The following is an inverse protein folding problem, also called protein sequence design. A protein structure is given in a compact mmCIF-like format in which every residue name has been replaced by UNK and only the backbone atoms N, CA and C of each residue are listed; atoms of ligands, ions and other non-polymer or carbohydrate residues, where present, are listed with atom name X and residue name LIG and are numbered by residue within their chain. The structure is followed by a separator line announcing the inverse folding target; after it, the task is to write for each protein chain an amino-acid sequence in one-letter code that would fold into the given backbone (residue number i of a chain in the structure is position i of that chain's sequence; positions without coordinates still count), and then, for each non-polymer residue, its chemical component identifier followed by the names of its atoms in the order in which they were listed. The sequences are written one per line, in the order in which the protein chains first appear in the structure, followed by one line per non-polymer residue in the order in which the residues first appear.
data_IF_280348495506
#
_entry.id   IF_280348495506
#
_cell.length_a   1.000
_cell.length_b   1.000
_cell.length_c   1.000
_cell.angle_alpha   90.00
_cell.angle_beta   90.00
_cell.angle_gamma   90.00
#
_symmetry.space_group_name_H-M   'P 1'
#
loop_
_entity.id
_entity.type
_entity.pdbx_description
1 polymer ?
#
# COMPACT_ATOMS: atom_id res chain seq x y z
N UNK A 1 -5.79 -5.30 -13.05
CA UNK A 1 -7.26 -4.32 -11.82
C UNK A 1 -6.27 -2.81 -12.24
N UNK A 2 -7.53 -1.77 -12.74
CA UNK A 2 -7.22 -0.79 -12.72
C UNK A 2 -7.21 -0.58 -11.19
N UNK A 3 -6.86 1.19 -10.87
CA UNK A 3 -6.86 1.02 -9.51
C UNK A 3 -7.36 2.63 -9.48
N UNK A 4 -9.01 3.23 -9.40
CA UNK A 4 -9.15 4.74 -9.56
C UNK A 4 -9.11 4.95 -8.42
N UNK A 5 -8.23 6.46 -8.17
CA UNK A 5 -8.06 7.14 -6.77
C UNK A 5 -8.68 8.89 -7.13
N UNK A 6 -9.23 8.92 -6.19
CA UNK A 6 -9.01 10.93 -6.33
C UNK A 6 -8.27 11.44 -5.24
N UNK A 7 -7.90 13.14 -5.71
CA UNK A 7 -7.89 14.02 -4.90
C UNK A 7 -8.73 14.82 -4.85
N UNK A 8 -8.45 15.55 -3.62
CA UNK A 8 -9.27 17.08 -3.80
C UNK A 8 -8.68 18.26 -2.90
N UNK A 9 -7.82 18.96 -3.75
CA UNK A 9 -7.00 20.00 -3.40
C UNK A 9 -6.78 20.99 -4.43
N UNK A 10 -6.44 22.38 -4.11
CA UNK A 10 -6.14 23.27 -4.92
C UNK A 10 -4.77 23.55 -5.18
N UNK A 11 -4.21 24.83 -5.69
CA UNK A 11 -2.77 24.72 -6.52
C UNK A 11 -2.17 25.65 -5.07
N UNK A 12 -2.33 26.00 -4.04
CA UNK A 12 -1.74 26.30 -2.97
C UNK A 12 -0.98 24.97 -2.47
N UNK A 13 -1.54 23.83 -2.69
CA UNK A 13 -0.91 22.37 -2.20
C UNK A 13 -0.33 22.06 -3.48
N UNK A 14 0.12 22.50 -4.47
CA UNK A 14 0.02 21.71 -5.68
C UNK A 14 1.48 20.49 -5.49
N UNK A 15 2.61 21.08 -4.85
CA UNK A 15 3.59 20.42 -3.85
C UNK A 15 3.60 19.01 -2.87
N UNK A 16 1.84 18.77 -2.55
CA UNK A 16 1.70 18.00 -1.63
C UNK A 16 0.64 16.82 -2.78
N UNK A 17 0.15 17.30 -3.68
CA UNK A 17 -0.93 16.80 -4.65
C UNK A 17 0.66 16.01 -5.59
N UNK A 18 1.26 16.63 -5.66
CA UNK A 18 2.45 16.16 -6.74
C UNK A 18 3.19 15.01 -5.71
N UNK A 19 3.45 15.68 -4.47
CA UNK A 19 4.34 14.21 -3.70
C UNK A 19 3.45 13.16 -3.46
N UNK A 20 2.35 13.35 -3.25
CA UNK A 20 1.52 12.31 -2.89
C UNK A 20 1.44 11.34 -4.43
N UNK A 21 1.28 11.86 -5.55
CA UNK A 21 0.87 11.50 -7.00
C UNK A 21 2.48 10.55 -7.20
N UNK A 22 3.07 11.27 -7.05
CA UNK A 22 5.01 10.41 -6.53
C UNK A 22 4.48 9.02 -6.18
N UNK A 23 4.38 9.02 -4.91
CA UNK A 23 4.59 8.05 -4.05
C UNK A 23 3.01 7.16 -4.55
N UNK A 24 2.09 7.33 -5.29
CA UNK A 24 1.26 6.22 -5.73
C UNK A 24 1.67 5.69 -7.27
N UNK A 25 2.12 6.29 -7.89
CA UNK A 25 2.60 5.66 -9.06
C UNK A 25 4.24 5.14 -9.05
N UNK A 26 4.96 5.24 -7.94
CA UNK A 26 6.29 4.73 -7.59
C UNK A 26 5.64 2.93 -7.22
N UNK A 27 4.61 3.04 -6.27
CA UNK A 27 3.99 2.02 -5.74
C UNK A 27 2.86 0.64 -6.42
N UNK A 28 2.48 1.87 -7.48
CA UNK A 28 1.40 1.34 -7.97
C UNK A 28 1.14 1.07 -9.80
N UNK A 29 1.23 0.56 -10.41
CA UNK A 29 0.93 0.37 -11.84
C UNK A 29 -0.23 -0.10 -12.16
N UNK A 30 -1.19 0.79 -13.61
CA UNK A 30 -2.58 1.02 -13.69
C UNK A 30 -3.13 1.41 -12.76
N UNK A 31 -3.10 2.88 -12.63
CA UNK A 31 -3.74 3.99 -12.03
C UNK A 31 -4.21 4.69 -13.02
N UNK A 32 -5.66 4.87 -12.31
CA UNK A 32 -6.55 6.86 -13.16
C UNK A 32 -6.17 7.19 -11.51
N UNK A 33 -5.76 8.44 -11.91
CA UNK A 33 -5.67 9.27 -10.76
C UNK A 33 -6.59 10.57 -11.21
N UNK A 34 -7.82 11.01 -10.48
CA UNK A 34 -8.67 12.15 -10.76
C UNK A 34 -8.38 13.16 -9.52
N UNK A 35 -7.91 14.31 -10.03
CA UNK A 35 -7.73 15.54 -8.83
C UNK A 35 -8.87 16.66 -9.57
N UNK A 36 -9.51 16.81 -8.14
CA UNK A 36 -10.61 17.61 -8.15
C UNK A 36 -10.11 19.14 -7.88
N UNK A 37 -10.02 19.82 -8.43
CA UNK A 37 -9.72 21.10 -8.42
C UNK A 37 -10.26 22.59 -9.10
N UNK A 38 -10.31 23.59 -8.35
CA UNK A 38 -10.92 24.69 -9.06
C UNK A 38 -9.97 25.64 -9.75
N UNK A 39 -8.51 25.54 -9.49
CA UNK A 39 -7.51 26.38 -9.57
C UNK A 39 -6.06 26.00 -10.43
N UNK A 40 -6.08 24.50 -10.13
CA UNK A 40 -4.87 23.90 -11.08
C UNK A 40 -4.63 24.56 -12.30
N UNK A 41 -3.25 24.89 -12.76
CA UNK A 41 -2.95 24.74 -14.46
C UNK A 41 -3.16 24.03 -15.10
N UNK A 42 -3.76 24.10 -16.43
CA UNK A 42 -4.02 23.00 -17.44
C UNK A 42 -2.54 22.08 -17.31
N UNK A 43 -1.52 23.46 -17.77
CA UNK A 43 -0.04 22.92 -18.17
C UNK A 43 0.89 21.80 -17.12
N UNK A 44 -0.01 22.21 -15.90
CA UNK A 44 0.69 21.01 -14.99
C UNK A 44 0.20 20.04 -15.35
N UNK A 45 -0.92 19.54 -15.59
CA UNK A 45 -1.56 18.65 -16.04
C UNK A 45 -1.14 17.62 -17.45
N UNK A 46 -0.77 18.58 -18.32
CA UNK A 46 -0.12 18.51 -19.69
C UNK A 46 1.15 17.71 -19.46
N UNK A 47 1.72 18.37 -18.79
CA UNK A 47 3.24 18.51 -18.17
C UNK A 47 3.21 16.83 -17.50
N UNK A 48 2.74 16.61 -16.53
CA UNK A 48 2.51 15.58 -15.82
C UNK A 48 2.30 14.37 -17.07
N UNK A 49 1.35 14.36 -17.42
CA UNK A 49 1.10 13.44 -18.33
C UNK A 49 1.78 13.00 -19.55
N UNK A 50 2.94 14.22 -20.04
CA UNK A 50 3.77 13.98 -20.86
C UNK A 50 4.30 12.83 -20.31
N UNK A 51 4.58 12.63 -19.17
CA UNK A 51 5.85 11.31 -18.59
C UNK A 51 4.89 10.09 -18.31
N UNK A 52 3.48 9.87 -18.48
CA UNK A 52 2.56 8.58 -18.16
C UNK A 52 2.62 8.43 -19.65
N UNK A 53 2.53 8.79 -20.89
CA UNK A 53 2.24 8.11 -22.29
C UNK A 53 2.45 6.91 -22.40
N UNK A 54 3.54 6.41 -22.23
CA UNK A 54 4.20 4.91 -22.19
C UNK A 54 3.38 4.23 -20.73
N UNK A 55 2.92 5.12 -20.06
CA UNK A 55 2.82 3.81 -18.76
C UNK A 55 1.30 3.60 -18.67
N UNK A 56 0.84 2.95 -18.09
CA UNK A 56 -0.87 2.23 -17.56
C UNK A 56 -1.49 3.31 -16.86
N UNK A 57 -0.80 4.53 -16.06
CA UNK A 57 -1.30 4.92 -15.47
C UNK A 57 -1.87 6.55 -16.27
N UNK A 58 -3.37 7.06 -15.81
CA UNK A 58 -3.06 8.42 -15.98
C UNK A 58 -3.45 9.62 -15.25
N UNK A 59 -3.53 10.82 -15.35
CA UNK A 59 -3.87 11.70 -14.51
C UNK A 59 -5.11 12.72 -14.75
N UNK A 60 -6.01 12.65 -14.20
CA UNK A 60 -7.08 13.61 -15.07
C UNK A 60 -7.64 14.53 -14.56
N UNK A 61 -7.92 15.90 -14.87
CA UNK A 61 -8.06 16.88 -14.40
C UNK A 61 -9.68 17.06 -13.88
N UNK A 62 -10.49 17.54 -12.69
CA UNK A 62 -11.95 17.35 -12.65
C UNK A 62 -11.91 18.66 -12.64
N UNK A 63 -12.68 19.69 -12.88
CA UNK A 63 -12.51 20.99 -12.69
C UNK A 63 -14.36 21.35 -11.90
N UNK A 64 -14.18 21.61 -10.75
CA UNK A 64 -15.11 22.46 -10.12
C UNK A 64 -15.31 23.86 -9.91
N UNK A 65 -17.00 24.33 -9.93
CA UNK A 65 -16.85 25.87 -10.23
C UNK A 65 -16.46 26.21 -8.79
N UNK A 66 -15.68 27.41 -8.61
CA UNK A 66 -15.44 27.63 -6.88
C UNK A 66 -16.72 28.29 -6.00
N UNK A 67 -17.29 28.84 -7.40
CA UNK A 67 -18.70 29.31 -6.48
C UNK A 67 -19.64 28.58 -6.00
N UNK A 68 -19.34 27.20 -6.07
CA UNK A 68 -20.16 26.00 -5.85
C UNK A 68 -20.06 25.49 -4.50
N UNK A 69 -18.74 26.11 -4.25
CA UNK A 69 -18.25 25.66 -2.65
C UNK A 69 -17.72 26.37 -2.01
N UNK A 70 -17.10 27.65 -2.35
CA UNK A 70 -17.24 28.74 -1.55
C UNK A 70 -18.10 29.55 -0.23
N UNK A 71 -18.82 28.57 -0.36
CA UNK A 71 -20.31 29.24 0.59
C UNK A 71 -20.22 28.36 1.79
N UNK A 72 -19.48 26.83 1.92
CA UNK A 72 -19.45 25.84 2.41
C UNK A 72 -18.29 26.63 3.25
N UNK A 73 -18.55 25.78 5.04
CA UNK A 73 -18.11 26.00 6.10
C UNK A 73 -16.88 25.50 6.36
N UNK A 74 -15.34 25.48 6.90
CA UNK A 74 -14.52 24.82 7.03
C UNK A 74 -13.93 25.11 8.27
N UNK A 75 -13.05 23.81 8.69
CA UNK A 75 -12.91 23.51 10.53
C UNK A 75 -12.01 24.57 11.18
N UNK A 76 -10.93 24.94 10.11
CA UNK A 76 -9.65 25.14 10.64
C UNK A 76 -9.05 26.35 9.45
N UNK A 77 -8.77 27.16 9.25
CA UNK A 77 -7.83 28.22 8.52
C UNK A 77 -7.40 27.70 7.56
N UNK A 78 -6.59 26.83 8.06
CA UNK A 78 -5.51 26.13 7.08
C UNK A 78 -6.36 24.86 5.79
N UNK A 79 -7.01 25.04 6.07
CA UNK A 79 -8.40 23.97 5.52
C UNK A 79 -9.33 24.85 4.26
N UNK A 80 -9.08 24.50 2.80
CA UNK A 80 -9.69 25.43 2.29
C UNK A 80 -11.15 24.70 1.74
N UNK A 81 -12.14 25.45 0.89
CA UNK A 81 -13.32 24.83 0.65
C UNK A 81 -13.19 24.12 -0.36
N UNK A 82 -12.08 24.02 -0.69
CA UNK A 82 -11.67 22.17 -2.00
C UNK A 82 -11.89 20.98 -1.06
N UNK A 83 -11.69 21.11 0.47
CA UNK A 83 -11.55 19.53 0.93
C UNK A 83 -13.00 19.26 0.75
N UNK A 84 -14.11 20.09 0.47
CA UNK A 84 -15.70 19.27 0.58
C UNK A 84 -15.70 18.75 -0.88
N UNK A 85 -14.54 18.69 -2.16
CA UNK A 85 -14.78 18.01 -3.10
C UNK A 85 -14.86 16.62 -3.20
N UNK A 86 -14.47 16.02 -1.96
CA UNK A 86 -14.46 14.65 -1.64
C UNK A 86 -15.95 14.36 -2.13
N UNK A 87 -17.02 14.87 -1.22
CA UNK A 87 -18.67 14.87 -1.68
C UNK A 87 -18.92 14.44 -2.65
N UNK A 88 -18.08 14.81 -3.77
CA UNK A 88 -18.67 15.22 -5.32
C UNK A 88 -18.52 14.32 -5.93
N UNK A 89 -17.60 12.97 -5.68
CA UNK A 89 -16.95 12.28 -6.22
C UNK A 89 -18.09 11.67 -7.15
N UNK A 90 -19.45 10.96 -6.44
CA UNK A 90 -20.21 10.52 -7.13
C UNK A 90 -21.00 11.22 -8.14
N UNK A 91 -20.68 12.11 -8.66
CA UNK A 91 -21.23 13.54 -9.44
C UNK A 91 -20.01 13.33 -10.16
N UNK A 92 -19.23 13.36 -9.91
CA UNK A 92 -17.33 13.68 -10.91
C UNK A 92 -17.46 12.47 -11.64
N UNK A 93 -16.99 11.57 -10.58
CA UNK A 93 -16.44 10.48 -11.21
C UNK A 93 -17.22 9.13 -11.26
N UNK A 94 -17.01 8.31 -12.90
CA UNK A 94 -18.32 7.43 -13.52
C UNK A 94 -17.52 5.95 -12.96
N UNK A 95 -16.46 5.81 -12.79
CA UNK A 95 -15.95 4.50 -12.11
C UNK A 95 -16.60 3.74 -10.30
N UNK A 96 -16.89 2.62 -10.65
CA UNK A 96 -18.08 1.92 -9.88
C UNK A 96 -17.16 2.03 -8.28
N UNK A 97 -15.65 2.16 -7.98
CA UNK A 97 -15.03 2.10 -6.54
C UNK A 97 -13.87 2.91 -6.91
N UNK A 98 -14.14 4.03 -6.07
CA UNK A 98 -12.83 4.90 -5.98
C UNK A 98 -12.30 4.99 -4.44
N UNK A 99 -10.68 5.19 -4.20
CA UNK A 99 -9.92 5.44 -3.08
C UNK A 99 -10.08 7.01 -3.28
N UNK A 100 -10.53 7.75 -2.34
CA UNK A 100 -9.86 8.81 -2.08
C UNK A 100 -9.15 9.08 -1.18
N UNK A 101 -8.05 10.02 -2.02
CA UNK A 101 -6.74 10.28 -0.78
C UNK A 101 -6.30 11.65 -0.37
N UNK A 102 -6.37 11.89 0.56
CA UNK A 102 -5.93 13.62 1.08
C UNK A 102 -4.53 13.58 0.29
N UNK A 103 -3.96 15.08 0.14
CA UNK A 103 -2.75 15.23 -0.44
C UNK A 103 -1.83 15.48 0.20
N UNK A 104 -1.81 15.41 1.62
CA UNK A 104 -0.70 15.34 3.02
C UNK A 104 -0.17 13.41 3.09
N UNK A 105 -0.44 12.95 1.92
CA UNK A 105 -0.32 11.52 2.69
C UNK A 105 1.13 10.98 1.43
N UNK A 106 1.66 9.78 2.26
CA UNK A 106 2.47 8.84 1.05
C UNK A 106 1.94 7.87 1.22
N UNK A 107 1.61 7.41 -0.07
CA UNK A 107 1.35 5.49 -0.59
C UNK A 107 3.07 4.89 -0.58
N UNK A 108 2.88 3.96 0.20
CA UNK A 108 4.40 3.62 0.99
C UNK A 108 4.36 2.01 0.62
N UNK A 109 3.04 1.61 -0.35
CA UNK A 109 3.27 0.06 -0.49
C UNK A 109 2.14 -0.21 -1.77
N UNK A 110 2.21 -1.15 -2.39
CA UNK A 110 1.03 -1.68 -3.37
C UNK A 110 -0.25 -1.91 -2.59
N UNK A 111 -1.19 -0.85 -3.63
CA UNK A 111 -3.18 -1.14 -2.98
C UNK A 111 -3.35 -1.86 -3.64
N UNK A 112 -3.01 -3.15 -4.14
CA UNK A 112 -3.92 -4.36 -4.69
C UNK A 112 -4.69 -4.47 -4.06
N UNK A 113 -3.80 -5.21 -2.65
CA UNK A 113 -5.40 -5.59 -1.83
C UNK A 113 -6.44 -4.95 -1.36
N UNK A 114 -6.37 -3.57 -1.00
CA UNK A 114 -7.42 -2.34 -0.89
C UNK A 114 -8.33 -2.48 -1.68
N UNK A 115 -8.02 -2.28 -2.97
CA UNK A 115 -8.64 -2.39 -4.24
C UNK A 115 -9.69 -3.80 -4.40
N UNK A 116 -8.87 -4.96 -3.56
CA UNK A 116 -9.63 -6.22 -4.27
C UNK A 116 -10.73 -6.25 -2.21
N UNK A 117 -10.70 -5.51 -1.80
CA UNK A 117 -11.82 -5.69 -0.50
C UNK A 117 -13.40 -5.65 -0.81
N UNK A 118 -13.63 -6.75 -0.47
CA UNK A 118 -15.49 -6.78 -0.41
C UNK A 118 -15.72 -6.20 1.15
N UNK A 119 -16.24 -4.78 0.51
CA UNK A 119 -16.89 -4.29 1.52
C UNK A 119 -18.05 -4.67 2.01
N UNK A 120 -18.93 -5.83 1.64
CA UNK A 120 -20.36 -6.06 1.72
C UNK A 120 -21.41 -5.16 1.87
N UNK A 121 -22.10 -5.08 2.52
CA UNK A 121 -23.15 -3.72 2.27
C UNK A 121 -22.59 -2.47 2.52
N UNK A 122 -21.48 -1.98 3.07
CA UNK A 122 -20.71 -0.71 3.02
C UNK A 122 -20.48 -0.28 2.28
N UNK A 123 -21.58 1.19 2.13
CA UNK A 123 -21.02 1.86 1.31
C UNK A 123 -19.61 2.70 0.86
N UNK A 124 -18.61 3.21 2.62
CA UNK A 124 -17.46 3.19 2.44
C UNK A 124 -16.89 2.41 3.24
N UNK A 125 -15.59 2.60 3.12
CA UNK A 125 -14.56 1.62 4.25
C UNK A 125 -13.46 3.05 4.57
N UNK A 126 -13.23 3.10 5.61
CA UNK A 126 -12.42 4.19 6.32
C UNK A 126 -11.59 3.27 7.51
N UNK A 127 -10.51 3.88 8.23
CA UNK A 127 -9.86 3.67 9.27
C UNK A 127 -10.16 4.69 10.67
N UNK A 128 -10.26 3.95 11.64
CA UNK A 128 -10.97 4.79 12.47
C UNK A 128 -10.26 5.75 13.16
N UNK A 129 -10.06 7.15 13.43
CA UNK A 129 -9.75 7.90 14.38
C UNK A 129 -8.82 7.66 15.13
N UNK A 130 -7.74 7.63 15.43
CA UNK A 130 -7.02 7.03 16.66
C UNK A 130 -7.22 7.83 17.95
N UNK A 131 -7.55 9.24 18.05
CA UNK A 131 -8.05 9.61 18.82
C UNK A 131 -9.54 9.77 19.64
N UNK A 132 -10.33 8.65 19.46
CA UNK A 132 -11.19 8.58 20.75
C UNK A 132 -11.45 7.93 21.58
N UNK A 133 -10.58 8.32 22.79
CA UNK A 133 -11.38 7.54 24.22
C UNK A 133 -12.74 7.82 24.19
N UNK A 134 -13.11 6.41 24.89
CA UNK A 134 -14.30 6.01 25.46
C UNK A 134 -15.70 6.31 24.52
N UNK A 135 -16.10 5.81 23.15
CA UNK A 135 -17.58 5.61 22.73
C UNK A 135 -17.87 6.16 21.17
N UNK A 136 -17.04 6.73 20.39
CA UNK A 136 -17.74 6.74 19.12
C UNK A 136 -16.96 6.32 18.31
N UNK A 137 -17.22 5.45 17.52
CA UNK A 137 -16.47 4.53 16.63
C UNK A 137 -15.96 5.57 14.97
N UNK A 138 -15.71 6.71 15.19
CA UNK A 138 -15.70 7.97 14.21
C UNK A 138 -14.23 7.38 13.00
N UNK A 139 -14.44 7.19 11.74
CA UNK A 139 -13.51 7.41 11.14
C UNK A 139 -12.39 8.53 10.35
N UNK A 140 -11.42 8.69 10.22
CA UNK A 140 -10.95 9.39 9.81
C UNK A 140 -11.04 9.79 8.58
N UNK A 141 -11.41 10.74 7.52
CA UNK A 141 -11.92 10.96 6.64
C UNK A 141 -10.77 11.33 5.49
N UNK A 142 -9.45 11.39 5.07
CA UNK A 142 -8.57 11.52 4.20
C UNK A 142 -8.06 10.09 3.75
N UNK A 143 -8.72 8.99 4.09
CA UNK A 143 -8.59 7.49 3.29
C UNK A 143 -9.93 7.17 3.41
N UNK A 144 -10.45 7.34 2.35
CA UNK A 144 -11.70 6.51 2.13
C UNK A 144 -11.88 6.01 0.79
N UNK A 145 -12.13 4.77 1.23
CA UNK A 145 -12.59 3.29 0.02
C UNK A 145 -14.23 3.42 -0.36
N UNK A 146 -14.46 4.20 -1.41
CA UNK A 146 -16.01 4.19 -1.67
C UNK A 146 -16.32 3.68 -2.62
N UNK A 147 -17.48 2.71 -2.22
CA UNK A 147 -18.29 2.25 -3.54
C UNK A 147 -18.95 3.09 -3.98
N UNK A 148 -18.80 4.18 -4.58
CA UNK A 148 -18.86 4.73 -5.81
C UNK A 148 -20.25 4.44 -6.80
N UNK A 149 -20.39 2.99 -7.01
CA UNK A 149 -21.52 2.70 -7.40
C UNK A 149 -22.78 2.96 -6.77
N UNK A 150 -22.77 2.50 -5.13
CA UNK A 150 -23.75 2.61 -4.71
C UNK A 150 -24.38 3.92 -4.52
N UNK A 151 -23.17 4.95 -3.67
CA UNK A 151 -23.13 6.19 -3.98
C UNK A 151 -24.20 7.11 -4.71
N UNK A 152 -23.84 6.97 -6.41
CA UNK A 152 -24.48 7.14 -7.07
C UNK A 152 -26.37 7.02 -7.04
N UNK A 153 -26.74 6.49 -6.71
CA UNK A 153 -27.59 5.25 -6.70
C UNK A 153 -28.37 6.05 -4.89
N UNK A 154 -27.81 6.49 -4.50
CA UNK A 154 -28.13 7.14 -3.37
C UNK A 154 -28.08 8.68 -3.06
N UNK A 155 -29.25 9.55 -3.68
CA UNK A 155 -29.87 10.49 -4.13
C UNK A 155 -29.86 11.75 -3.11
N UNK A 156 -29.67 10.91 -1.67
CA UNK A 156 -29.72 11.79 -1.03
C UNK A 156 -28.19 12.48 -0.10
N UNK A 157 -27.13 11.44 -0.33
CA UNK A 157 -25.73 11.84 -0.14
C UNK A 157 -25.21 13.03 0.23
N UNK A 158 -25.30 13.72 -1.86
CA UNK A 158 -24.83 15.31 -1.75
C UNK A 158 -25.47 15.66 -1.32
N UNK A 159 -26.62 15.97 -1.52
CA UNK A 159 -27.37 17.24 -0.50
C UNK A 159 -27.30 16.94 0.50
N UNK A 160 -27.54 16.07 1.18
CA UNK A 160 -27.55 15.89 2.47
C UNK A 160 -26.19 16.49 3.65
N UNK A 161 -25.25 16.45 2.93
CA UNK A 161 -23.60 16.37 2.90
C UNK A 161 -23.49 18.21 2.90
N UNK A 162 -23.98 18.60 1.43
CA UNK A 162 -23.79 20.08 1.52
C UNK A 162 -24.40 20.87 2.45
N UNK A 163 -25.87 20.14 2.83
CA UNK A 163 -26.90 21.06 4.03
C UNK A 163 -26.02 21.13 5.47
N UNK A 164 -25.26 20.05 5.93
CA UNK A 164 -24.75 20.41 6.64
C UNK A 164 -23.19 21.22 6.41
N UNK A 165 -22.44 20.91 5.34
CA UNK A 165 -21.61 22.06 5.16
C UNK A 165 -21.47 23.48 4.88
N UNK A 166 -22.96 23.99 5.21
CA UNK A 166 -22.87 25.28 4.96
C UNK A 166 -22.69 25.33 6.90
N UNK A 167 -22.72 24.69 7.50
CA UNK A 167 -22.49 24.72 9.57
C UNK A 167 -21.25 24.70 9.47
N UNK A 168 -20.64 25.37 10.79
CA UNK A 168 -19.03 25.15 11.11
C UNK A 168 -19.22 24.03 12.04
N UNK A 169 -18.97 23.09 11.59
CA UNK A 169 -18.84 21.71 12.09
C UNK A 169 -17.34 21.35 12.62
N UNK A 170 -17.21 20.35 13.67
CA UNK A 170 -15.84 20.54 14.35
C UNK A 170 -14.64 20.12 13.48
N UNK A 171 -14.83 18.91 13.45
CA UNK A 171 -13.99 18.38 11.74
C UNK A 171 -14.49 18.51 10.22
N UNK A 172 -15.59 19.52 10.71
CA UNK A 172 -15.78 19.99 8.96
C UNK A 172 -15.93 18.81 7.89
N UNK A 173 -16.12 18.24 6.67
CA UNK A 173 -16.26 17.49 5.96
C UNK A 173 -16.47 16.15 6.82
N UNK A 174 -15.47 15.79 7.63
CA UNK A 174 -14.80 14.58 8.52
C UNK A 174 -16.28 14.18 9.23
N UNK A 175 -16.34 15.51 9.92
CA UNK A 175 -17.84 15.51 10.66
C UNK A 175 -18.64 14.94 10.28
N UNK A 176 -19.66 15.63 8.60
CA UNK A 176 -20.58 15.34 7.83
C UNK A 176 -20.62 14.08 7.68
N UNK A 177 -19.73 13.39 6.98
CA UNK A 177 -19.19 12.03 6.18
C UNK A 177 -19.52 11.14 7.68
N UNK A 178 -18.85 11.49 8.62
CA UNK A 178 -18.94 10.71 10.10
C UNK A 178 -20.58 10.64 10.37
N UNK A 179 -21.14 11.58 10.67
CA UNK A 179 -22.86 11.71 10.96
C UNK A 179 -23.85 11.00 9.70
N UNK A 180 -23.23 11.20 8.51
CA UNK A 180 -23.92 10.16 7.27
C UNK A 180 -23.65 9.07 7.22
N UNK A 181 -22.77 8.37 7.64
CA UNK A 181 -22.58 7.03 7.86
C UNK A 181 -22.17 6.50 9.35
N UNK A 182 -22.63 6.29 10.13
CA UNK A 182 -22.58 5.86 11.50
C UNK A 182 -22.15 4.35 11.46
N UNK A 183 -22.22 3.62 10.65
CA UNK A 183 -21.35 2.15 10.22
C UNK A 183 -20.96 2.21 9.15
N UNK A 184 -19.75 1.75 9.05
CA UNK A 184 -18.53 1.65 7.41
C UNK A 184 -17.96 0.64 7.79
N UNK A 185 -17.10 -0.01 6.59
CA UNK A 185 -16.09 -0.98 6.85
C UNK A 185 -14.92 -0.35 7.41
N UNK A 186 -14.54 -1.22 8.25
CA UNK A 186 -13.42 -1.00 9.27
C UNK A 186 -12.20 -1.76 8.54
N UNK A 187 -11.31 -0.45 7.71
CA UNK A 187 -10.12 -0.80 7.15
C UNK A 187 -9.02 -0.72 7.78
N UNK A 188 -7.72 -1.57 7.68
CA UNK A 188 -6.69 -2.09 8.66
C UNK A 188 -6.40 -0.72 8.44
N UNK A 189 -5.20 -0.67 9.83
CA UNK A 189 -4.65 0.96 10.21
C UNK A 189 -3.58 1.13 9.24
N UNK A 190 -2.79 -0.14 8.83
CA UNK A 190 -1.92 0.15 7.34
C UNK A 190 -2.39 0.95 6.39
N UNK A 191 -3.85 1.10 6.50
CA UNK A 191 -4.30 1.43 4.71
C UNK A 191 -4.27 3.43 5.19
N UNK A 192 -4.29 3.68 6.85
CA UNK A 192 -4.45 5.21 7.24
C UNK A 192 -4.06 5.41 8.27
N UNK A 193 -2.23 5.29 8.21
CA UNK A 193 -1.46 5.36 9.38
C UNK A 193 -1.32 7.05 9.44
N UNK A 194 -2.12 7.46 10.74
CA UNK A 194 -2.08 8.90 11.13
C UNK A 194 -1.03 9.27 11.80
N UNK A 195 -0.03 9.13 11.48
CA UNK A 195 1.36 9.79 11.91
C UNK A 195 1.44 11.19 12.37
N UNK A 196 0.55 12.03 11.70
CA UNK A 196 0.52 13.42 12.19
C UNK A 196 -0.28 13.18 14.07
N UNK A 197 -0.45 12.38 14.20
CA UNK A 197 -0.71 12.13 16.02
C UNK A 197 0.37 12.46 16.65
N UNK A 198 2.11 12.36 16.36
CA UNK A 198 2.85 12.52 16.82
C UNK A 198 2.90 14.11 17.39
N UNK A 199 2.47 15.32 16.23
CA UNK A 199 2.23 16.08 16.73
C UNK A 199 1.84 16.23 18.80
N UNK A 200 0.46 15.80 18.84
CA UNK A 200 -0.55 15.79 20.06
C UNK A 200 0.34 14.50 21.19
N UNK A 201 1.64 13.99 20.83
CA UNK A 201 2.70 13.23 22.07
C UNK A 201 2.69 14.14 23.20
N UNK A 202 3.68 15.58 23.28
CA UNK A 202 3.29 16.17 24.00
C UNK A 202 2.83 17.01 24.74
N UNK A 203 0.87 16.91 24.02
CA UNK A 203 0.08 17.34 24.92
C UNK A 203 -0.34 16.54 26.36
N UNK A 204 -1.14 17.16 26.93
CA UNK A 204 -1.66 16.89 28.28
C UNK A 204 -2.74 15.67 28.34
N UNK A 205 -2.78 15.17 26.72
CA UNK A 205 -3.97 14.47 26.32
C UNK A 205 -3.41 12.91 26.24
N UNK A 206 -2.40 12.95 26.93
CA UNK A 206 -1.82 11.39 26.95
C UNK A 206 -0.86 11.38 28.24
N UNK A 207 -1.70 11.46 29.13
CA UNK A 207 -1.21 11.45 30.56
C UNK A 207 -1.40 10.08 31.30
N UNK A 208 -2.68 9.60 30.78
CA UNK A 208 -2.95 8.38 31.25
C UNK A 208 -2.61 7.26 30.87
N UNK A 209 -1.95 6.00 31.37
CA UNK A 209 -0.86 4.95 30.73
C UNK A 209 -1.57 4.39 29.89
N UNK A 210 -3.29 4.38 29.92
CA UNK A 210 -3.88 3.58 28.86
C UNK A 210 -3.63 4.03 27.40
N UNK A 211 -3.85 5.02 27.33
CA UNK A 211 -2.74 5.71 25.83
C UNK A 211 -1.67 6.47 25.10
N UNK A 212 -1.19 6.22 26.50
CA UNK A 212 0.51 5.50 26.43
C UNK A 212 0.82 4.72 25.71
N UNK A 213 0.11 3.96 26.46
CA UNK A 213 0.20 2.13 25.74
C UNK A 213 -0.04 1.84 24.14
N UNK A 214 -1.09 2.23 24.57
CA UNK A 214 -1.97 2.48 22.73
C UNK A 214 -1.38 3.07 21.86
N UNK A 215 -0.82 4.13 21.94
CA UNK A 215 0.11 4.93 21.21
C UNK A 215 1.42 4.44 20.76
N UNK A 216 2.14 3.81 21.81
CA UNK A 216 3.36 2.93 21.81
C UNK A 216 3.21 1.65 20.70
N UNK A 217 2.16 1.10 20.92
CA UNK A 217 1.56 0.00 20.10
C UNK A 217 1.42 0.42 18.41
N UNK A 218 0.69 1.59 18.44
CA UNK A 218 0.75 1.98 17.56
C UNK A 218 2.02 2.56 16.88
N UNK A 219 2.61 2.64 17.45
CA UNK A 219 4.15 3.64 17.12
C UNK A 219 5.01 2.74 16.25
N UNK A 220 4.64 1.21 16.36
CA UNK A 220 5.82 0.28 15.93
C UNK A 220 6.00 -0.20 14.42
N UNK A 221 5.07 0.87 13.55
CA UNK A 221 5.38 0.53 12.36
C UNK A 221 5.22 -1.22 12.00
N UNK A 222 4.95 -1.48 12.89
CA UNK A 222 4.76 -3.42 12.49
C UNK A 222 3.23 -3.62 12.25
N UNK A 223 3.03 -4.06 11.34
CA UNK A 223 3.36 -4.14 10.01
C UNK A 223 3.51 -2.64 9.55
N UNK A 224 4.36 -2.62 8.57
CA UNK A 224 4.49 -0.95 8.12
C UNK A 224 3.53 -0.62 6.93
N UNK A 225 3.39 0.62 7.38
CA UNK A 225 1.94 1.10 7.14
C UNK A 225 1.64 1.18 5.17
N UNK A 226 1.22 1.09 4.71
CA UNK A 226 0.98 1.09 3.45
C UNK A 226 0.52 2.40 2.83
N UNK A 227 0.01 3.08 3.45
CA UNK A 227 -0.31 4.43 3.30
C UNK A 227 0.13 5.48 4.95
N UNK A 228 1.06 6.58 4.48
CA UNK A 228 1.26 6.94 6.06
C UNK A 228 0.53 8.60 5.69
N UNK A 229 -0.31 9.09 6.71
CA UNK A 229 -1.35 10.22 6.67
C UNK A 229 -0.63 11.25 7.51
N UNK A 230 -0.28 12.61 7.29
CA UNK A 230 0.39 13.71 8.10
C UNK A 230 -0.35 14.87 8.53
N UNK A 231 -1.43 14.03 9.48
CA UNK A 231 -2.68 15.38 9.68
C UNK A 231 -2.28 16.03 11.19
N UNK A 232 -3.28 16.71 10.90
CA UNK A 232 -3.11 18.13 12.20
C UNK A 232 -1.84 18.88 11.39
N UNK A 233 -1.07 20.11 12.39
CA UNK A 233 -0.64 20.52 12.16
C UNK A 233 0.84 20.48 11.98
N UNK A 234 1.79 19.22 11.94
CA UNK A 234 3.36 19.09 12.09
C UNK A 234 3.16 18.52 10.97
N UNK A 235 3.41 19.24 9.66
CA UNK A 235 3.43 18.85 8.79
C UNK A 235 5.25 18.54 8.23
N UNK A 236 5.63 17.50 7.19
CA UNK A 236 6.77 17.00 7.38
C UNK A 236 7.85 17.96 6.40
N UNK A 237 7.11 19.19 5.76
CA UNK A 237 7.60 20.06 4.68
C UNK A 237 7.79 21.21 5.83
N UNK A 238 7.18 21.35 6.81
CA UNK A 238 7.96 22.85 7.88
C UNK A 238 9.07 22.75 8.35
N UNK A 239 9.71 23.19 8.37
CA UNK A 239 10.75 23.89 9.00
C UNK A 239 10.95 23.36 10.16
N UNK A 240 10.48 23.48 10.97
CA UNK A 240 10.23 22.89 12.18
C UNK A 240 8.93 21.64 12.82
N UNK A 241 9.51 20.49 12.28
CA UNK A 241 8.68 19.56 12.07
C UNK A 241 9.26 17.97 13.18
N UNK A 242 8.20 17.75 13.74
CA UNK A 242 8.62 16.65 14.54
C UNK A 242 7.94 15.22 14.45
N UNK A 243 7.27 15.09 13.59
CA UNK A 243 6.65 14.04 13.01
C UNK A 243 7.71 12.97 12.55
N UNK A 244 7.23 11.67 12.93
CA UNK A 244 8.24 10.56 12.26
C UNK A 244 8.14 10.31 10.97
N UNK A 245 9.00 9.70 10.45
CA UNK A 245 8.72 9.23 8.29
C UNK A 245 8.53 10.44 8.02
N UNK A 246 9.31 11.99 8.27
CA UNK A 246 9.32 12.90 7.61
C UNK A 246 10.32 12.88 6.42
N UNK A 247 11.50 12.08 6.49
CA UNK A 247 12.50 11.64 5.47
C UNK A 247 11.20 11.13 4.47
N UNK A 248 10.68 9.85 4.37
CA UNK A 248 9.24 9.76 3.20
C UNK A 248 8.88 10.66 2.83
N UNK A 249 8.25 11.53 3.08
CA UNK A 249 7.87 12.62 2.97
C UNK A 249 8.59 13.39 1.33
N UNK A 250 10.10 13.69 2.34
CA UNK A 250 10.86 14.30 1.91
C UNK A 250 11.11 13.41 0.29
N UNK A 251 11.56 11.87 0.25
CA UNK A 251 12.02 11.45 -0.28
C UNK A 251 10.86 11.11 -1.53
N UNK A 252 10.22 11.15 -1.52
CA UNK A 252 9.42 11.49 -2.57
C UNK A 252 8.73 12.70 -3.21
N UNK A 253 9.01 13.82 -2.45
CA UNK A 253 8.78 15.16 -2.97
C UNK A 253 9.92 15.50 -3.58
N UNK A 254 11.40 14.91 -3.46
CA UNK A 254 12.73 15.34 -4.23
C UNK A 254 12.99 14.17 -5.84
N UNK A 255 12.27 12.97 -6.06
CA UNK A 255 11.84 12.27 -6.42
C UNK A 255 11.21 12.86 -8.08
N UNK A 256 11.66 12.70 -9.20
CA UNK A 256 11.21 13.13 -10.93
C UNK A 256 10.53 12.03 -11.18
N UNK A 257 9.10 12.36 -11.70
CA UNK A 257 8.41 11.61 -11.88
C UNK A 257 8.60 10.66 -13.13
N UNK A 258 9.94 10.26 -13.45
CA UNK A 258 10.59 9.62 -14.77
C UNK A 258 11.04 8.53 -13.72
N UNK A 259 11.41 8.61 -12.78
CA UNK A 259 11.63 7.82 -11.63
C UNK A 259 10.16 7.17 -11.10
N UNK A 260 9.68 7.83 -11.03
CA UNK A 260 8.32 7.35 -10.10
C UNK A 260 7.29 6.38 -10.89
N UNK A 261 7.61 6.79 -12.36
CA UNK A 261 6.92 6.15 -13.25
C UNK A 261 7.58 4.39 -14.20
N UNK A 262 9.18 4.97 -14.01
CA UNK A 262 9.88 3.83 -14.58
C UNK A 262 9.96 2.91 -13.82
N UNK A 263 10.16 3.51 -12.03
CA UNK A 263 9.94 1.72 -10.72
C UNK A 263 9.02 0.93 -11.43
N UNK A 264 9.87 -0.18 -11.43
CA UNK A 264 9.37 -1.27 -11.51
C UNK A 264 8.66 -1.48 -9.74
N UNK A 265 7.50 -1.33 -9.26
CA UNK A 265 7.08 -1.29 -7.78
C UNK A 265 7.41 -2.58 -7.36
N UNK A 266 8.19 -3.06 -6.47
CA UNK A 266 8.07 -3.98 -5.71
C UNK A 266 6.88 -4.59 -5.54
N UNK A 267 6.73 -5.85 -6.28
CA UNK A 267 5.71 -6.60 -6.10
C UNK A 267 5.68 -7.28 -4.21
N UNK A 268 5.49 -6.67 -3.72
CA UNK A 268 5.31 -6.77 -2.36
C UNK A 268 5.01 -8.63 -2.13
N UNK A 269 5.73 -9.46 -2.77
CA UNK A 269 5.71 -10.75 -3.12
C UNK A 269 6.46 -11.65 -2.12
N UNK A 270 5.87 -12.36 -0.71
CA UNK A 270 7.14 -12.85 -0.14
C UNK A 270 7.71 -13.90 -1.07
N UNK A 271 8.90 -14.13 -0.72
CA UNK A 271 10.83 -14.00 -2.08
C UNK A 271 10.38 -15.79 -1.55
N UNK A 272 10.05 -16.81 -2.21
CA UNK A 272 10.67 -18.19 -2.34
C UNK A 272 12.38 -17.73 -2.73
N UNK A 273 13.35 -18.41 -2.04
CA UNK A 273 14.29 -18.51 -2.18
C UNK A 273 15.23 -19.96 -2.57
N UNK A 274 16.11 -20.12 -3.24
CA UNK A 274 16.73 -21.52 -3.49
C UNK A 274 17.82 -21.49 -4.39
N UNK A 275 19.29 -22.38 -3.60
CA UNK A 275 20.29 -21.86 -4.33
C UNK A 275 20.90 -23.38 -4.94
N UNK A 276 20.96 -23.57 -5.74
CA UNK A 276 21.33 -24.76 -6.98
C UNK A 276 22.74 -25.26 -7.35
N UNK A 277 23.25 -26.26 -7.73
CA UNK A 277 24.29 -26.23 -8.95
C UNK A 277 23.84 -27.88 -9.40
N UNK A 278 22.49 -27.77 -9.82
CA UNK A 278 21.98 -28.68 -10.89
C UNK A 278 20.57 -27.79 -11.51
N UNK A 279 20.29 -28.36 -12.69
CA UNK A 279 19.26 -28.25 -13.47
C UNK A 279 17.73 -28.89 -12.98
N UNK A 280 17.76 -30.01 -12.37
CA UNK A 280 16.65 -30.57 -11.58
C UNK A 280 16.01 -30.03 -10.70
N UNK A 281 14.83 -29.91 -10.68
CA UNK A 281 14.57 -29.47 -9.25
C UNK A 281 12.58 -30.25 -9.24
N UNK A 282 12.67 -30.65 -7.95
CA UNK A 282 11.37 -31.47 -7.46
C UNK A 282 10.71 -30.84 -7.69
N UNK A 283 9.37 -31.09 -8.56
CA UNK A 283 7.87 -30.17 -8.90
C UNK A 283 7.99 -28.65 -8.65
N UNK A 284 8.94 -28.16 -8.91
CA UNK A 284 9.11 -26.69 -9.16
C UNK A 284 8.47 -25.87 -10.17
N UNK A 285 8.31 -26.44 -11.37
CA UNK A 285 7.53 -25.19 -11.77
C UNK A 285 5.99 -25.70 -11.99
N UNK A 286 5.40 -26.66 -11.13
CA UNK A 286 3.81 -26.68 -10.70
C UNK A 286 4.02 -25.61 -9.71
N UNK A 287 5.01 -25.68 -8.66
CA UNK A 287 5.05 -24.63 -7.41
C UNK A 287 5.18 -23.27 -8.00
N UNK A 288 5.32 -22.82 -8.95
CA UNK A 288 5.35 -21.58 -9.89
C UNK A 288 3.88 -20.93 -10.32
N UNK A 289 3.68 -22.04 -11.31
CA UNK A 289 2.14 -22.24 -11.29
C UNK A 289 1.20 -21.93 -10.05
N UNK A 290 1.27 -22.38 -9.14
CA UNK A 290 0.19 -22.58 -8.35
C UNK A 290 0.82 -21.33 -7.15
N UNK A 291 1.52 -20.82 -7.14
CA UNK A 291 1.86 -19.59 -6.20
C UNK A 291 2.63 -18.38 -7.80
N UNK A 292 1.04 -17.75 -8.28
CA UNK A 292 1.51 -16.90 -8.70
C UNK A 292 1.32 -15.08 -8.00
N UNK A 293 1.44 -14.78 -6.92
CA UNK A 293 1.18 -13.88 -5.99
C UNK A 293 2.63 -14.29 -5.31
N UNK A 294 3.44 -15.10 -5.26
CA UNK A 294 5.29 -15.27 -4.61
C UNK A 294 6.45 -15.07 -5.70
N UNK A 295 7.10 -14.61 -5.27
CA UNK A 295 9.01 -14.27 -5.97
C UNK A 295 9.31 -15.80 -5.63
N UNK A 296 9.80 -16.10 -6.79
CA UNK A 296 10.68 -17.56 -7.01
C UNK A 296 12.03 -16.80 -7.29
N UNK A 297 12.60 -16.46 -6.37
CA UNK A 297 14.33 -16.10 -6.33
C UNK A 297 15.44 -17.61 -6.68
N UNK A 298 15.83 -18.19 -7.80
CA UNK A 298 16.68 -19.07 -8.13
C UNK A 298 17.99 -18.86 -8.34
N UNK A 299 18.85 -18.98 -7.64
CA UNK A 299 20.21 -18.80 -7.72
C UNK A 299 21.13 -19.94 -7.82
N UNK A 300 21.97 -19.32 -8.55
CA UNK A 300 23.01 -20.85 -9.18
C UNK A 300 24.53 -20.01 -8.85
N UNK A 301 25.71 -20.65 -8.95
CA UNK A 301 26.91 -20.38 -8.37
C UNK A 301 27.87 -20.06 -9.90
N UNK A 302 26.96 -20.69 -10.63
CA UNK A 302 27.33 -21.11 -12.53
C UNK A 302 26.36 -20.57 -13.39
N UNK A 303 26.54 -20.83 -14.49
CA UNK A 303 25.95 -20.55 -16.09
C UNK A 303 24.62 -21.50 -15.14
N UNK A 304 23.28 -20.82 -16.00
CA UNK A 304 21.97 -21.94 -16.12
C UNK A 304 21.67 -22.51 -17.22
N UNK A 305 21.49 -24.14 -17.34
CA UNK A 305 20.99 -24.43 -18.51
C UNK A 305 19.46 -24.50 -18.66
N UNK A 306 18.90 -25.12 -19.92
CA UNK A 306 17.64 -24.81 -20.03
C UNK A 306 16.40 -24.95 -19.75
N UNK A 307 16.41 -25.91 -18.75
CA UNK A 307 15.45 -26.20 -17.76
C UNK A 307 15.00 -25.46 -16.73
N UNK A 308 15.96 -24.71 -16.35
CA UNK A 308 16.05 -23.34 -15.61
C UNK A 308 15.65 -22.04 -16.20
N UNK A 309 15.94 -21.42 -17.34
CA UNK A 309 16.29 -20.55 -18.21
C UNK A 309 14.51 -19.75 -18.80
N UNK A 310 14.15 -21.74 -19.11
CA UNK A 310 12.73 -21.41 -19.94
C UNK A 310 12.21 -20.92 -18.95
N UNK A 311 12.15 -21.06 -17.32
CA UNK A 311 11.19 -20.53 -16.46
C UNK A 311 10.95 -19.05 -16.56
N UNK A 312 11.70 -18.18 -17.32
CA UNK A 312 11.55 -16.70 -16.96
C UNK A 312 10.00 -16.49 -17.77
N UNK A 313 9.90 -17.52 -18.62
CA UNK A 313 8.42 -17.19 -19.38
C UNK A 313 6.95 -17.03 -17.87
N UNK A 314 7.77 -17.00 -16.42
CA UNK A 314 6.63 -17.01 -16.05
C UNK A 314 6.70 -15.49 -14.77
N UNK A 315 6.06 -14.68 -15.11
CA UNK A 315 6.17 -13.19 -14.71
C UNK A 315 6.72 -13.29 -12.80
N UNK A 316 6.41 -14.58 -12.00
CA UNK A 316 6.72 -14.73 -10.92
C UNK A 316 7.92 -15.17 -10.39
N UNK A 317 8.97 -16.11 -11.98
CA UNK A 317 10.12 -16.21 -11.60
C UNK A 317 11.47 -14.94 -12.37
N UNK A 318 12.82 -15.23 -10.64
CA UNK A 318 13.18 -14.39 -11.14
C UNK A 318 14.85 -15.72 -11.34
N UNK A 319 15.50 -15.76 -12.09
CA UNK A 319 17.28 -16.28 -12.21
C UNK A 319 18.16 -16.02 -11.70
N UNK A 320 19.25 -16.29 -10.90
CA UNK A 320 20.40 -15.74 -10.71
C UNK A 320 21.74 -16.51 -11.34
N UNK A 321 21.46 -16.48 -12.45
CA UNK A 321 23.09 -17.25 -13.01
C UNK A 321 24.05 -16.58 -12.48
N UNK A 322 25.23 -17.32 -12.34
CA UNK A 322 26.41 -16.98 -11.88
C UNK A 322 26.66 -16.07 -10.55
N UNK A 323 26.01 -16.19 -9.30
CA UNK A 323 26.10 -15.00 -8.07
C UNK A 323 27.25 -15.31 -7.58
N UNK A 324 27.71 -13.82 -6.84
CA UNK A 324 28.90 -13.85 -5.80
C UNK A 324 28.12 -14.17 -4.95
N UNK A 325 29.20 -13.91 -3.46
CA UNK A 325 28.80 -14.37 -2.33
C UNK A 325 28.12 -12.14 -1.30
N UNK A 326 28.06 -11.36 -2.25
CA UNK A 326 27.49 -10.10 -1.60
C UNK A 326 25.90 -10.49 -2.08
N UNK A 327 25.77 -11.07 -3.59
CA UNK A 327 24.92 -11.00 -3.62
C UNK A 327 23.74 -12.05 -3.11
N UNK A 328 24.65 -12.96 -2.90
CA UNK A 328 23.31 -14.13 -2.21
C UNK A 328 23.19 -14.29 -0.75
N UNK A 329 24.04 -13.23 -0.06
CA UNK A 329 23.95 -12.34 1.15
C UNK A 329 22.57 -12.09 1.01
N UNK A 330 22.32 -10.68 0.14
CA UNK A 330 20.99 -10.28 -0.23
C UNK A 330 19.88 -10.89 -0.98
N UNK A 331 19.85 -11.82 -1.22
CA UNK A 331 19.11 -12.42 -1.75
C UNK A 331 18.38 -13.46 -0.33
N UNK A 332 19.53 -13.92 -0.01
CA UNK A 332 19.52 -14.83 1.50
C UNK A 332 18.57 -13.70 2.23
N UNK A 333 18.49 -12.83 3.04
CA UNK A 333 18.53 -11.47 3.70
C UNK A 333 16.97 -11.30 2.91
N UNK A 334 16.45 -11.02 1.90
CA UNK A 334 15.51 -10.53 1.62
C UNK A 334 14.47 -11.67 1.56
N UNK A 335 14.55 -12.99 1.32
CA UNK A 335 14.16 -14.64 0.96
C UNK A 335 13.16 -14.47 2.77
N UNK A 336 11.82 -14.61 2.36
CA UNK A 336 10.63 -14.99 3.58
C UNK A 336 10.98 -16.72 3.84
N UNK A 337 10.99 -17.35 2.98
CA UNK A 337 11.29 -19.23 3.01
C UNK A 337 12.55 -19.35 2.37
N UNK A 338 13.14 -20.64 2.17
CA UNK A 338 13.71 -21.69 1.62
C UNK A 338 13.34 -23.04 1.20
N UNK A 339 13.17 -22.93 -0.54
CA UNK A 339 13.12 -24.81 -0.84
C UNK A 339 14.24 -25.13 -1.06
N UNK A 340 14.27 -25.67 -0.43
CA UNK A 340 14.99 -26.84 -0.53
C UNK A 340 14.49 -28.63 -1.45
N UNK A 341 14.70 -27.99 -2.58
CA UNK A 341 13.79 -29.05 -3.99
C UNK A 341 14.07 -29.24 -4.83
N UNK A 342 16.21 -28.54 -4.78
CA UNK A 342 17.21 -29.43 -5.61
C UNK A 342 17.43 -30.25 -5.68
N UNK A 343 17.74 -31.34 -6.75
CA UNK A 343 18.42 -31.97 -6.78
C UNK A 343 20.27 -32.38 -6.14
N UNK A 344 20.56 -33.14 -5.53
CA UNK A 344 22.15 -33.17 -5.10
C UNK A 344 22.92 -32.63 -6.74
N UNK A 345 24.33 -31.96 -6.43
CA UNK A 345 24.76 -31.45 -5.13
C UNK A 345 24.40 -30.19 -4.48
N UNK A 346 24.05 -30.02 -3.39
CA UNK A 346 23.45 -28.97 -2.34
C UNK A 346 24.68 -28.26 -1.70
N UNK A 347 24.08 -27.02 -1.21
CA UNK A 347 25.03 -26.09 -0.15
C UNK A 347 24.29 -26.54 0.94
N UNK A 348 24.77 -27.42 1.54
CA UNK A 348 24.17 -27.99 3.15
C UNK A 348 24.55 -26.93 4.30
N UNK A 349 25.65 -26.03 4.03
CA UNK A 349 25.86 -25.16 5.17
C UNK A 349 25.06 -24.10 5.17
N UNK A 350 25.05 -23.90 3.28
CA UNK A 350 23.58 -22.54 3.30
C UNK A 350 22.50 -23.01 3.80
N UNK A 351 21.93 -24.07 4.05
CA UNK A 351 20.64 -24.32 4.14
C UNK A 351 20.33 -24.92 5.83
N UNK A 352 21.53 -24.81 6.84
CA UNK A 352 21.88 -24.45 8.01
C UNK A 352 21.44 -23.65 8.33
N UNK A 353 22.57 -22.29 7.68
CA UNK A 353 22.34 -21.20 8.13
C UNK A 353 20.85 -20.44 7.90
N UNK A 354 20.39 -20.58 7.07
CA UNK A 354 19.06 -20.54 6.58
C UNK A 354 18.16 -20.79 7.96
N UNK A 355 18.05 -22.18 8.23
CA UNK A 355 17.45 -22.83 9.24
C UNK A 355 17.55 -22.01 10.52
N UNK A 356 19.06 -21.42 10.98
CA UNK A 356 18.75 -20.97 11.97
C UNK A 356 18.18 -19.66 12.12
N UNK A 357 18.17 -18.54 11.00
CA UNK A 357 17.55 -17.92 11.02
C UNK A 357 16.05 -17.41 11.53
N UNK A 358 15.08 -18.79 11.66
CA UNK A 358 14.03 -19.34 12.06
C UNK A 358 13.15 -19.20 11.13
N UNK A 359 13.68 -19.17 9.70
CA UNK A 359 12.24 -18.61 8.75
C UNK A 359 12.15 -20.08 8.10
N UNK A 360 10.69 -20.58 7.21
CA UNK A 360 10.41 -21.84 7.13
C UNK A 360 11.32 -22.05 6.05
N UNK A 361 11.37 -23.83 6.17
CA UNK A 361 12.09 -24.43 4.73
C UNK A 361 11.27 -25.07 4.48
N UNK A 362 10.82 -25.42 2.48
CA UNK A 362 10.02 -26.48 2.48
C UNK A 362 10.89 -27.45 1.86
N UNK A 363 10.46 -29.05 1.55
CA UNK A 363 11.17 -29.95 1.49
C UNK A 363 10.35 -30.69 0.42
N UNK A 364 10.82 -31.75 -0.77
CA UNK A 364 10.03 -32.92 -0.60
C UNK A 364 10.90 -34.32 -0.42
N UNK A 365 10.32 -35.74 -0.11
CA UNK A 365 10.82 -36.72 0.38
C UNK A 365 12.17 -36.78 -0.51
N UNK A 366 12.27 -36.74 -2.22
CA UNK A 366 13.18 -37.29 -2.95
C UNK A 366 14.32 -35.75 -2.98
N UNK A 367 14.29 -34.80 -1.95
CA UNK A 367 14.89 -34.07 -2.03
C UNK A 367 15.43 -33.03 -0.78
N UNK A 368 14.41 -33.69 0.16
CA UNK A 368 15.39 -33.30 1.56
C UNK A 368 17.07 -33.87 2.21
N UNK A 369 17.20 -32.35 2.69
CA UNK A 369 18.51 -32.53 3.18
C UNK A 369 18.61 -33.12 4.65
N UNK A 370 17.48 -33.68 5.19
CA UNK A 370 17.70 -34.13 6.48
C UNK A 370 18.16 -33.61 7.64
N UNK A 371 17.85 -32.27 7.59
CA UNK A 371 18.00 -31.46 8.70
C UNK A 371 16.57 -31.63 10.08
N UNK A 372 17.14 -31.57 11.07
CA UNK A 372 16.12 -31.50 12.59
C UNK A 372 15.53 -30.13 12.98
N UNK A 373 15.34 -29.38 12.55
CA UNK A 373 14.95 -27.79 12.91
C UNK A 373 13.21 -27.85 12.87
N UNK A 374 12.84 -27.21 13.47
CA UNK A 374 11.10 -27.16 13.75
C UNK A 374 10.17 -26.49 12.86
N UNK A 375 11.20 -25.88 11.69
CA UNK A 375 10.99 -24.76 10.42
C UNK A 375 10.96 -25.42 9.37
N UNK A 376 11.39 -27.24 9.47
CA UNK A 376 12.00 -27.47 8.07
C UNK A 376 10.84 -28.61 7.90
N UNK A 377 9.91 -28.44 6.67
CA UNK A 377 8.72 -29.02 6.14
C UNK A 377 9.03 -29.72 4.88
N UNK A 378 8.82 -31.07 5.55
CA UNK A 378 8.97 -32.20 4.62
C UNK A 378 7.39 -32.83 4.01
N UNK A 379 7.43 -32.96 2.76
CA UNK A 379 6.43 -33.34 2.19
C UNK A 379 6.39 -34.37 1.41
N UNK A 380 5.20 -35.44 0.60
CA UNK A 380 5.83 -36.39 0.02
C UNK A 380 5.71 -35.60 -1.21
N UNK A 381 6.58 -36.61 -2.10
CA UNK A 381 6.77 -36.11 -3.31
C UNK A 381 5.24 -35.60 -4.99
N UNK A 382 4.33 -36.12 -3.75
CA UNK A 382 2.95 -35.80 -4.68
C UNK A 382 2.05 -34.51 -4.47
N UNK A 383 2.68 -34.02 -2.71
CA UNK A 383 1.78 -33.29 -2.17
C UNK A 383 1.46 -32.34 -2.30
N UNK A 384 2.21 -31.69 -3.82
CA UNK A 384 2.56 -30.23 -4.35
C UNK A 384 1.56 -29.07 -3.86
N UNK A 385 0.18 -30.16 -3.43
CA UNK A 385 -0.75 -28.85 -3.34
C UNK A 385 -0.60 -27.75 -1.76
N UNK A 386 -0.62 -29.51 -0.75
CA UNK A 386 -0.40 -29.20 -0.01
C UNK A 386 1.08 -28.74 0.59
N UNK A 387 2.16 -28.72 -0.07
CA UNK A 387 3.08 -27.47 0.34
C UNK A 387 3.02 -26.47 0.06
N UNK A 388 2.45 -26.18 -1.10
CA UNK A 388 1.67 -24.91 -1.45
C UNK A 388 0.63 -23.82 -1.06
N UNK A 389 -0.39 -24.91 -0.08
CA UNK A 389 -0.87 -24.43 1.07
C UNK A 389 -0.35 -24.10 2.15
N UNK A 390 0.72 -24.89 2.55
CA UNK A 390 1.86 -24.63 3.65
C UNK A 390 2.31 -23.31 3.65
N UNK A 391 2.70 -22.94 2.25
CA UNK A 391 3.31 -21.93 1.91
C UNK A 391 2.68 -20.79 2.62
N UNK A 392 1.32 -20.90 1.60
CA UNK A 392 0.30 -19.41 1.99
C UNK A 392 -0.26 -19.24 3.46
N UNK A 393 -0.12 -20.05 4.31
CA UNK A 393 -0.46 -20.26 5.80
C UNK A 393 1.16 -19.62 6.45
N UNK A 394 2.36 -19.53 5.77
CA UNK A 394 3.42 -18.79 6.84
C UNK A 394 4.04 -18.52 6.04
N UNK A 395 3.93 -17.70 4.99
CA UNK A 395 4.83 -16.95 4.31
C UNK A 395 3.53 -15.84 3.84
N UNK A 396 3.27 -14.81 4.45
CA UNK A 396 2.49 -13.53 3.63
C UNK A 396 3.83 -12.40 3.67
#
# INVERSE_FOLDING_TARGET
MQKVIALSSDYNYINQIETTIKSILFNNLNVKIYVINSDIPQEWFLGLNKFLVNSTSEVQDIKINPNDIKHLQTSWDHISNISWGRILIPELINDDQVLYLDSDIIVNGNLNDLFRINMQQYMLGAVPEYFKLAGSAKFNSGVLLLNNRALKEDVNFIPTLLKQAVKKLGNGDQTALNDYFPQYYHLNDTYNFQIGFDALYPSSLFKDQHTQKFYENHLRCTPFPKIIHYMFNSKPWYNNSYVRLKEKWWYYRMMDFSTAINHVPKLDRPCLFTMTNTQDFKNLEELVKLLPNYTFQIAAWTEMGWKLSRLQQYPNVRLYPGVIPPVQKTLINNANCYLDINFNPKDINLIKNFADSGRPIFTFNSTTSNLTNQNYYTFNDEEVNKMANKIRSLVQ
#
